data_IF_200835668561
#
_entry.id   IF_200835668561
#
_cell.length_a   1.000
_cell.length_b   1.000
_cell.length_c   1.000
_cell.angle_alpha   90.00
_cell.angle_beta   90.00
_cell.angle_gamma   90.00
#
_symmetry.space_group_name_H-M   'P 1'
#
loop_
_entity.id
_entity.type
_entity.pdbx_description
1 polymer ?
#
# COMPACT_ATOMS: atom_id res chain seq x y z
N UNK A 1 -15.97 4.38 5.18
CA UNK A 1 -15.27 3.31 5.10
C UNK A 1 -14.94 3.00 3.93
N UNK A 2 -14.70 3.68 2.51
CA UNK A 2 -14.28 3.49 1.44
C UNK A 2 -12.80 3.57 1.09
N UNK A 3 -12.18 4.63 1.54
CA UNK A 3 -10.91 5.28 1.47
C UNK A 3 -9.94 4.26 2.14
N UNK A 4 -10.17 3.87 3.31
CA UNK A 4 -8.93 2.50 3.74
C UNK A 4 -8.69 1.32 2.91
N UNK A 5 -9.66 1.46 2.45
CA UNK A 5 -10.22 0.07 1.38
C UNK A 5 -9.46 0.31 0.17
N UNK A 6 -9.74 1.14 -0.38
CA UNK A 6 -9.24 2.09 -1.61
C UNK A 6 -7.66 2.09 -2.11
N UNK A 7 -7.51 2.64 -0.77
CA UNK A 7 -5.88 2.48 -0.70
C UNK A 7 -4.86 1.60 -0.48
N UNK A 8 -5.47 0.79 0.38
CA UNK A 8 -5.06 -0.97 0.69
C UNK A 8 -4.94 -1.29 -0.63
N UNK A 9 -5.94 -1.87 -1.16
CA UNK A 9 -5.80 -2.22 -2.63
C UNK A 9 -5.30 -1.28 -3.44
N UNK A 10 -4.94 -0.02 -3.69
CA UNK A 10 -3.91 0.31 -4.26
C UNK A 10 -2.22 -0.01 -3.92
N UNK A 11 -2.35 -0.02 -2.32
CA UNK A 11 -0.83 -0.24 -2.11
C UNK A 11 -0.55 -1.88 -2.83
N UNK A 12 -1.11 -2.83 -2.11
CA UNK A 12 -1.13 -4.26 -2.68
C UNK A 12 -1.41 -4.43 -4.11
N UNK A 13 -1.91 -3.71 -4.92
CA UNK A 13 -1.85 -3.91 -6.72
C UNK A 13 -0.81 -3.48 -7.09
N UNK A 14 -0.16 -2.39 -6.04
CA UNK A 14 0.92 -1.59 -6.66
C UNK A 14 2.45 -2.60 -6.65
N UNK A 15 2.59 -2.84 -5.16
CA UNK A 15 3.68 -3.73 -4.64
C UNK A 15 3.80 -4.98 -5.07
N UNK A 16 2.44 -5.80 -5.37
CA UNK A 16 1.92 -6.98 -5.87
C UNK A 16 2.33 -7.27 -7.65
N UNK A 17 2.20 -5.54 -8.30
CA UNK A 17 2.36 -5.63 -9.60
C UNK A 17 1.18 -6.36 -10.19
N UNK A 18 0.18 -6.11 -9.56
CA UNK A 18 -1.58 -6.30 -9.89
C UNK A 18 -2.33 -5.51 -10.70
N UNK A 19 -1.25 -3.92 -10.70
CA UNK A 19 -1.79 -3.11 -11.74
C UNK A 19 -2.37 -3.19 -12.87
N UNK A 20 -3.32 -3.06 -13.43
CA UNK A 20 -4.31 -3.20 -15.19
C UNK A 20 -3.87 -1.84 -15.83
N UNK A 21 -3.97 -2.42 -17.16
CA UNK A 21 -3.75 -1.53 -18.21
C UNK A 21 -4.21 0.13 -18.09
N UNK A 22 -5.35 0.20 -17.97
CA UNK A 22 -6.06 1.58 -17.52
C UNK A 22 -5.29 2.39 -16.28
N UNK A 23 -4.76 1.59 -14.96
CA UNK A 23 -4.23 2.64 -14.34
C UNK A 23 -2.90 3.06 -14.39
N UNK A 24 -2.07 2.35 -15.63
CA UNK A 24 -0.91 2.82 -16.28
C UNK A 24 -1.22 3.82 -17.47
N UNK A 25 -2.47 4.41 -18.00
CA UNK A 25 -2.86 5.52 -18.72
C UNK A 25 -2.89 6.72 -18.02
N UNK A 26 -3.78 6.54 -16.64
CA UNK A 26 -3.84 7.36 -15.66
C UNK A 26 -2.61 7.73 -15.08
N UNK A 27 -1.50 7.03 -14.61
CA UNK A 27 -0.37 7.37 -14.04
C UNK A 27 0.26 8.03 -15.04
N UNK A 28 -0.01 7.56 -16.83
CA UNK A 28 0.80 8.71 -17.78
C UNK A 28 0.39 10.45 -17.55
N UNK A 29 -1.14 10.69 -17.42
CA UNK A 29 -2.09 11.72 -17.30
C UNK A 29 -1.50 12.60 -16.40
N UNK A 30 -2.07 11.96 -15.21
CA UNK A 30 -1.68 12.46 -13.59
C UNK A 30 -0.48 12.58 -12.75
N UNK A 31 0.86 11.53 -13.08
CA UNK A 31 1.61 10.97 -12.74
C UNK A 31 3.16 11.50 -13.46
N UNK A 32 4.01 12.71 -13.04
CA UNK A 32 5.54 12.75 -14.27
C UNK A 32 6.43 11.60 -13.71
N UNK A 33 6.48 10.84 -14.69
CA UNK A 33 6.78 9.35 -14.31
C UNK A 33 6.88 8.46 -16.14
N UNK A 34 7.08 9.19 -16.67
CA UNK A 34 7.31 8.50 -18.38
C UNK A 34 8.32 6.88 -18.39
N UNK A 35 9.25 6.93 -17.04
CA UNK A 35 9.74 5.38 -16.96
C UNK A 35 8.64 4.25 -17.06
N UNK A 36 7.71 4.71 -16.03
CA UNK A 36 6.90 3.73 -15.80
C UNK A 36 5.29 3.62 -16.55
N UNK A 37 5.92 4.59 -18.07
CA UNK A 37 4.22 4.42 -18.82
C UNK A 37 4.54 3.01 -19.47
N UNK A 38 3.09 3.32 -20.41
CA UNK A 38 2.95 1.68 -21.00
C UNK A 38 4.14 2.19 -22.53
N UNK A 39 4.95 0.58 -22.66
CA UNK A 39 5.66 0.73 -23.89
C UNK A 39 4.76 1.29 -25.10
N UNK A 40 5.42 2.11 -26.44
CA UNK A 40 4.36 1.54 -27.75
C UNK A 40 4.29 0.59 -28.08
N UNK A 41 4.55 -0.40 -27.61
CA UNK A 41 4.47 -2.33 -27.73
C UNK A 41 2.80 -2.65 -26.74
N UNK A 42 2.53 -1.58 -26.27
CA UNK A 42 1.76 -1.99 -24.83
C UNK A 42 2.10 -2.85 -23.63
N UNK A 43 3.56 -2.93 -23.65
CA UNK A 43 4.38 -3.65 -22.62
C UNK A 43 4.43 -2.50 -21.12
N UNK A 44 4.18 -3.42 -19.97
CA UNK A 44 4.09 -2.64 -19.08
C UNK A 44 5.40 -2.90 -18.11
N UNK A 45 6.20 -1.29 -17.88
CA UNK A 45 7.40 -1.94 -17.45
C UNK A 45 6.91 -1.94 -15.71
N UNK A 46 7.92 -2.60 -15.14
CA UNK A 46 7.82 -2.87 -13.85
C UNK A 46 8.68 -2.25 -13.14
N UNK A 47 8.03 -1.69 -12.02
CA UNK A 47 8.45 -0.48 -10.98
C UNK A 47 9.71 -0.93 -10.01
N UNK A 48 10.65 -0.23 -9.42
CA UNK A 48 11.34 -0.78 -8.73
C UNK A 48 11.10 -1.33 -7.81
N UNK A 49 10.03 -0.99 -7.00
CA UNK A 49 9.44 -1.17 -5.99
C UNK A 49 8.02 -2.62 -5.92
N UNK A 50 8.26 -3.25 -6.68
CA UNK A 50 7.39 -4.14 -7.47
C UNK A 50 8.12 -5.56 -7.01
N UNK A 51 7.61 -6.53 -6.31
CA UNK A 51 7.69 -7.21 -5.41
C UNK A 51 8.45 -8.69 -6.53
N UNK A 52 8.86 -9.34 -6.62
CA UNK A 52 9.78 -10.29 -7.71
C UNK A 52 8.69 -11.51 -7.49
N UNK A 53 8.50 -12.32 -8.53
CA UNK A 53 7.93 -13.10 -8.49
C UNK A 53 7.35 -14.74 -7.06
N UNK A 54 8.83 -14.73 -6.61
CA UNK A 54 9.51 -15.45 -5.22
C UNK A 54 8.29 -15.01 -4.52
N UNK A 55 9.46 -13.77 -4.40
CA UNK A 55 8.85 -12.43 -2.70
C UNK A 55 7.11 -12.82 -2.93
N UNK A 56 6.82 -12.30 -3.66
CA UNK A 56 5.15 -12.57 -4.24
C UNK A 56 4.53 -13.58 -3.66
N UNK A 57 4.84 -14.78 -3.96
CA UNK A 57 4.13 -16.20 -3.57
C UNK A 57 4.52 -16.18 -1.99
N UNK A 58 5.68 -16.11 -1.49
CA UNK A 58 5.72 -15.90 -0.14
C UNK A 58 4.98 -14.92 0.94
N UNK A 59 4.69 -13.91 0.01
CA UNK A 59 3.33 -13.08 0.65
C UNK A 59 2.14 -13.39 0.62
N UNK A 60 1.95 -14.12 -0.39
CA UNK A 60 1.02 -14.51 -0.53
C UNK A 60 0.46 -16.11 0.33
N UNK A 61 1.52 -16.51 0.36
CA UNK A 61 1.68 -17.69 1.62
C UNK A 61 0.81 -17.39 2.83
N UNK A 62 2.27 -16.35 3.15
CA UNK A 62 1.92 -15.96 4.58
C UNK A 62 0.42 -15.41 5.10
N UNK A 63 0.13 -14.50 4.02
CA UNK A 63 -1.36 -14.24 4.07
C UNK A 63 -2.57 -15.21 4.28
N UNK A 64 -2.28 -15.69 3.34
CA UNK A 64 -3.20 -16.96 3.56
C UNK A 64 -2.98 -18.27 4.74
N UNK A 65 -2.04 -18.03 5.50
CA UNK A 65 -1.89 -18.93 6.65
C UNK A 65 -1.85 -17.76 7.55
N UNK A 66 -2.54 -16.42 7.63
CA UNK A 66 -1.89 -15.31 8.91
C UNK A 66 -3.16 -15.20 10.23
N UNK A 67 -3.25 -15.84 10.86
CA UNK A 67 -4.33 -15.91 12.12
C UNK A 67 -4.02 -15.07 12.87
N UNK A 68 -4.55 -14.52 13.26
CA UNK A 68 -4.38 -13.39 14.87
C UNK A 68 -4.84 -14.33 15.88
N UNK A 69 -4.32 -13.74 16.97
CA UNK A 69 -4.48 -14.87 18.18
C UNK A 69 -6.84 -14.72 18.94
N UNK A 70 -7.14 -14.21 18.25
CA UNK A 70 -8.57 -13.47 18.50
C UNK A 70 -9.04 -14.78 17.94
N UNK A 71 -8.62 -15.59 16.51
CA UNK A 71 -8.80 -16.94 15.76
C UNK A 71 -9.37 -15.36 14.43
N UNK A 72 -9.38 -14.81 14.31
CA UNK A 72 -9.52 -14.03 13.04
C UNK A 72 -8.46 -14.72 11.74
N UNK A 73 -9.33 -14.96 10.89
CA UNK A 73 -7.97 -15.34 9.69
C UNK A 73 -8.33 -14.50 8.23
N UNK A 74 -7.15 -13.89 7.60
CA UNK A 74 -7.42 -13.02 6.76
C UNK A 74 -7.45 -14.24 5.46
N UNK A 75 -8.33 -14.20 4.59
CA UNK A 75 -8.79 -14.96 3.73
C UNK A 75 -7.71 -14.97 2.18
N UNK A 76 -7.65 -15.66 1.25
CA UNK A 76 -7.01 -15.18 -0.17
C UNK A 76 -7.20 -13.98 0.06
N UNK A 77 -6.55 -13.17 -0.62
CA UNK A 77 -6.65 -11.81 -1.45
C UNK A 77 -7.47 -11.10 -2.64
N UNK A 78 -8.69 -12.13 -2.30
CA UNK A 78 -10.03 -12.17 -2.82
C UNK A 78 -10.95 -12.41 -2.37
N UNK A 79 -12.34 -11.42 -2.44
CA UNK A 79 -13.10 -11.16 -1.45
C UNK A 79 -13.30 -10.58 -0.16
N UNK A 80 -12.40 -10.01 0.04
CA UNK A 80 -11.62 -9.04 1.28
C UNK A 80 -12.78 -8.50 1.72
N UNK A 81 -13.50 -7.97 2.75
CA UNK A 81 -14.39 -7.18 3.36
C UNK A 81 -13.68 -6.02 3.55
N UNK A 82 -14.54 -4.96 3.88
CA UNK A 82 -14.09 -3.81 4.40
C UNK A 82 -13.17 -3.60 5.91
N UNK A 83 -13.48 -4.30 6.21
CA UNK A 83 -12.64 -5.02 7.81
C UNK A 83 -11.65 -5.30 7.49
N UNK A 84 -11.48 -6.57 6.64
CA UNK A 84 -10.17 -6.69 6.61
C UNK A 84 -8.85 -5.83 5.67
N UNK A 85 -9.53 -5.15 5.46
CA UNK A 85 -8.70 -4.07 4.72
C UNK A 85 -7.98 -2.98 5.67
N UNK A 86 -9.08 -2.59 6.47
CA UNK A 86 -8.51 -2.06 7.81
C UNK A 86 -7.26 -2.36 8.42
N UNK A 87 -7.31 -4.02 8.94
CA UNK A 87 -6.69 -4.92 9.47
C UNK A 87 -4.89 -4.80 8.80
N UNK A 88 -5.53 -4.46 7.93
CA UNK A 88 -4.45 -5.02 7.05
C UNK A 88 -3.58 -3.60 6.84
N UNK A 89 -4.37 -2.64 6.32
CA UNK A 89 -3.60 -0.65 6.46
C UNK A 89 -3.04 -0.84 7.78
N UNK A 90 -3.64 -1.27 8.94
CA UNK A 90 -3.24 -0.51 9.68
C UNK A 90 -1.85 -1.37 10.60
N UNK A 91 -1.87 -2.60 10.04
CA UNK A 91 -0.86 -3.81 11.00
C UNK A 91 -0.21 -4.51 9.83
N UNK A 92 -0.38 -5.15 8.93
CA UNK A 92 -0.21 -6.08 8.55
C UNK A 92 0.43 -5.08 6.96
N UNK A 93 0.90 -4.20 6.27
CA UNK A 93 0.88 -3.49 5.38
C UNK A 93 2.52 -3.50 5.71
N UNK A 94 3.14 -3.01 7.13
CA UNK A 94 4.51 -3.11 6.87
C UNK A 94 4.96 -4.80 6.86
N UNK A 95 4.75 -5.46 7.67
CA UNK A 95 5.21 -6.76 8.34
C UNK A 95 5.32 -7.44 6.96
N UNK A 96 4.19 -7.61 5.93
CA UNK A 96 3.87 -7.97 4.84
C UNK A 96 5.03 -7.90 3.65
N UNK A 97 5.71 -6.56 3.77
CA UNK A 97 6.18 -5.53 2.86
C UNK A 97 8.10 -5.87 3.44
N UNK A 98 8.09 -6.11 4.41
CA UNK A 98 8.93 -5.87 5.23
C UNK A 98 10.54 -6.88 4.52
N UNK A 99 11.63 -6.06 4.36
CA UNK A 99 12.63 -6.80 3.91
C UNK A 99 12.54 -7.18 2.14
N UNK A 100 11.27 -7.15 1.72
CA UNK A 100 11.24 -7.50 0.28
C UNK A 100 10.96 -5.60 -0.84
N UNK A 101 10.98 -4.96 0.01
CA UNK A 101 11.25 -3.79 -0.73
C UNK A 101 12.60 -2.93 -0.14
N UNK A 102 12.70 -1.83 -1.02
CA UNK A 102 13.73 -0.51 -0.61
C UNK A 102 13.33 -0.04 0.82
N UNK A 103 13.88 -0.04 1.29
CA UNK A 103 14.00 0.88 3.41
C UNK A 103 13.03 2.04 2.62
N UNK A 104 13.17 2.78 2.08
CA UNK A 104 12.82 4.08 2.17
C UNK A 104 11.04 3.88 1.24
N UNK A 105 11.55 3.00 0.48
CA UNK A 105 9.86 2.37 0.71
C UNK A 105 8.95 2.11 1.82
N UNK A 106 10.00 1.21 1.83
CA UNK A 106 8.99 0.47 3.04
C UNK A 106 8.76 1.54 4.42
N UNK A 107 9.69 2.07 4.89
CA UNK A 107 9.64 3.25 5.54
C UNK A 107 8.26 4.03 5.78
N UNK A 108 7.60 4.50 4.23
CA UNK A 108 6.52 5.62 4.31
C UNK A 108 5.20 4.61 4.10
N UNK A 109 5.44 3.05 3.82
CA UNK A 109 4.64 2.60 3.76
C UNK A 109 4.37 1.95 5.75
N UNK A 110 5.33 2.00 6.39
CA UNK A 110 4.91 1.99 7.67
C UNK A 110 4.75 3.28 8.41
N UNK A 111 5.26 4.55 7.90
CA UNK A 111 4.91 5.72 8.17
C UNK A 111 2.88 6.31 7.94
N UNK A 112 2.66 5.11 6.65
CA UNK A 112 1.10 5.52 6.38
C UNK A 112 0.18 4.72 6.99
N UNK A 113 0.36 3.22 7.27
CA UNK A 113 -0.03 2.12 8.37
C UNK A 113 0.02 2.79 9.59
N UNK A 114 1.10 3.49 9.87
CA UNK A 114 0.64 4.21 11.71
C UNK A 114 -0.36 5.62 11.69
N UNK A 115 0.00 5.99 10.63
CA UNK A 115 -1.05 7.22 10.26
C UNK A 115 -2.66 7.13 10.61
N UNK A 116 -2.63 5.77 9.92
CA UNK A 116 -4.29 5.20 9.91
C UNK A 116 -4.70 5.09 11.10
N UNK A 117 -3.62 3.83 11.85
CA UNK A 117 -3.96 3.12 12.82
C UNK A 117 -4.04 4.18 13.88
N UNK A 118 -3.39 5.79 13.90
CA UNK A 118 -4.02 6.57 14.87
C UNK A 118 -5.19 7.29 14.25
N UNK A 119 -5.47 7.64 13.13
CA UNK A 119 -6.20 8.20 12.76
C UNK A 119 -7.83 7.14 12.72
N UNK A 120 -7.73 6.09 12.78
CA UNK A 120 -9.04 5.02 12.95
C UNK A 120 -8.92 4.27 14.31
N UNK A 121 -7.88 4.97 15.28
CA UNK A 121 -8.46 4.90 17.07
C UNK A 121 -9.91 5.09 17.30
N UNK A 122 -10.84 3.67 17.85
CA UNK A 122 -11.70 3.76 18.42
C UNK A 122 -12.01 5.71 19.32
N UNK A 123 -10.78 5.67 19.98
CA UNK A 123 -10.30 7.31 20.66
C UNK A 123 -9.07 7.69 20.34
N UNK A 124 -9.78 9.16 20.28
CA UNK A 124 -8.54 9.87 19.93
C UNK A 124 -7.85 11.09 20.40
N UNK A 125 -7.14 11.43 21.43
CA UNK A 125 -6.92 12.43 22.07
C UNK A 125 -6.41 14.00 20.62
N UNK A 126 -6.83 15.01 21.45
CA UNK A 126 -6.92 16.52 20.63
C UNK A 126 -5.26 16.33 20.18
N UNK A 127 -4.46 16.17 20.89
CA UNK A 127 -3.06 16.69 20.64
C UNK A 127 -2.41 15.70 19.98
N UNK A 128 -2.95 13.86 19.52
CA UNK A 128 -2.82 13.22 18.44
C UNK A 128 -3.43 13.59 16.97
N UNK A 129 -4.39 14.41 17.61
CA UNK A 129 -5.14 14.76 16.16
C UNK A 129 -4.68 16.03 15.42
N UNK A 130 -4.07 17.34 16.19
CA UNK A 130 -2.88 18.12 15.71
C UNK A 130 -1.94 18.16 15.22
N UNK A 131 -1.28 16.31 15.17
CA UNK A 131 -0.06 15.96 15.35
C UNK A 131 -0.38 15.81 13.85
N UNK A 132 -1.01 14.81 13.59
CA UNK A 132 -1.55 14.15 12.98
C UNK A 132 -1.88 15.33 11.21
N UNK A 133 -2.49 16.17 11.85
CA UNK A 133 -2.86 17.52 10.52
C UNK A 133 -1.90 17.85 10.37
N UNK A 134 -0.71 17.99 11.08
CA UNK A 134 0.59 18.30 10.89
C UNK A 134 1.51 17.21 9.95
N UNK A 135 1.77 15.80 10.33
CA UNK A 135 2.14 14.81 9.85
C UNK A 135 1.33 14.34 8.44
N UNK A 136 0.41 14.74 7.78
CA UNK A 136 -0.23 13.68 6.68
C UNK A 136 0.37 14.68 5.65
N UNK A 137 0.86 16.15 5.32
CA UNK A 137 1.28 16.66 4.02
C UNK A 137 2.44 16.38 4.33
N UNK A 138 3.37 15.85 5.05
CA UNK A 138 5.19 15.46 5.31
C UNK A 138 5.22 13.64 4.25
N UNK A 139 3.80 13.20 4.86
CA UNK A 139 3.57 11.71 4.51
C UNK A 139 3.66 12.06 3.19
N UNK A 140 2.60 12.44 2.28
CA UNK A 140 2.02 12.68 1.24
C UNK A 140 3.47 13.06 0.63
N UNK A 141 4.42 14.44 0.71
CA UNK A 141 5.22 14.28 0.22
C UNK A 141 6.13 13.30 0.13
N UNK A 142 6.34 12.51 1.32
CA UNK A 142 7.15 11.13 1.03
C UNK A 142 7.09 10.05 0.49
N UNK A 143 5.51 10.41 0.44
CA UNK A 143 5.25 8.89 -0.33
C UNK A 143 4.52 9.87 -2.68
N UNK A 144 5.28 10.91 -2.59
CA UNK A 144 5.34 11.17 -3.86
C UNK A 144 7.02 11.39 -4.61
N UNK A 145 8.03 11.51 -3.62
CA UNK A 145 9.29 11.35 -4.03
C UNK A 145 9.49 10.18 -4.45
N UNK A 146 10.49 10.47 -5.93
CA UNK A 146 11.18 10.29 -6.94
C UNK A 146 11.11 8.50 -7.07
N UNK A 147 11.20 8.17 -5.97
CA UNK A 147 11.77 6.64 -5.28
C UNK A 147 10.50 5.82 -4.98
N UNK A 148 9.30 5.89 -4.84
CA UNK A 148 7.74 5.87 -4.41
C UNK A 148 7.02 6.58 -5.03
N UNK A 149 5.92 6.98 -5.99
CA UNK A 149 5.28 7.44 -6.15
C UNK A 149 4.27 6.64 -6.45
N UNK A 150 3.18 6.92 -5.42
CA UNK A 150 1.81 6.21 -5.53
C UNK A 150 0.52 7.17 -6.25
N UNK A 151 0.20 7.29 -7.60
CA UNK A 151 -1.12 7.91 -7.74
C UNK A 151 -2.08 7.07 -7.72
N UNK A 152 -3.14 7.44 -7.04
CA UNK A 152 -4.31 6.48 -7.20
C UNK A 152 -5.36 6.98 -8.63
#
# INVERSE_FOLDING_TARGET
MHQERNVTESIISTCMDFRHVKARKDLAKICNRPTLELTPSGGKPRAPFCLKPQERKEVLRYMKNFKFPDGYAIGKLIGLKAHDYYIIMERLVPVMFRGYLPDGVWSVLSDLSYFYRQLCAKEIKKEVMEKLEKDVPVLICKMEKKNFSWVL
#
